data_IF_624652807206
#
_entry.id   IF_624652807206
#
_cell.length_a   1.000
_cell.length_b   1.000
_cell.length_c   1.000
_cell.angle_alpha   90.00
_cell.angle_beta   90.00
_cell.angle_gamma   90.00
#
_symmetry.space_group_name_H-M   'P 1'
#
loop_
_entity.id
_entity.type
_entity.pdbx_description
1 polymer ?
#
# COMPACT_ATOMS: atom_id res chain seq x y z
N UNK A 1 3.52 0.82 -16.11
CA UNK A 1 3.16 0.84 -14.87
C UNK A 1 1.28 1.36 -14.93
N UNK A 2 0.88 2.09 -15.50
CA UNK A 2 -0.46 2.34 -15.93
C UNK A 2 -1.26 1.02 -16.57
N UNK A 3 -0.65 0.63 -17.73
CA UNK A 3 -1.21 -1.02 -18.26
C UNK A 3 -0.75 -1.72 -17.10
N UNK A 4 -0.17 -1.78 -16.06
CA UNK A 4 -0.28 -2.72 -15.12
C UNK A 4 -1.76 -2.74 -14.05
N UNK A 5 -2.19 -1.54 -14.18
CA UNK A 5 -3.22 -0.93 -13.05
C UNK A 5 -2.97 -0.15 -11.85
N UNK A 6 -1.38 0.33 -12.38
CA UNK A 6 -1.24 1.33 -10.80
C UNK A 6 -2.20 2.83 -10.77
N UNK A 7 -2.56 2.91 -10.14
CA UNK A 7 -3.76 4.19 -9.95
C UNK A 7 -2.61 5.58 -10.47
N UNK A 8 -1.61 5.41 -9.50
CA UNK A 8 -0.20 6.49 -9.82
C UNK A 8 1.21 6.08 -9.54
N UNK A 9 2.10 6.85 -10.03
CA UNK A 9 3.71 6.67 -9.88
C UNK A 9 4.17 7.83 -9.28
N UNK A 10 5.15 7.39 -8.77
CA UNK A 10 5.65 8.26 -7.69
C UNK A 10 6.83 8.52 -8.37
N UNK A 11 7.85 9.07 -8.40
CA UNK A 11 9.61 9.44 -8.68
C UNK A 11 9.92 10.01 -7.34
N UNK A 12 11.34 10.26 -7.39
CA UNK A 12 12.00 11.42 -6.47
C UNK A 12 12.94 12.26 -6.89
N UNK A 13 12.59 13.20 -6.53
CA UNK A 13 13.48 14.31 -6.93
C UNK A 13 14.41 14.88 -5.36
N UNK A 14 15.22 14.88 -5.97
CA UNK A 14 16.59 15.35 -5.22
C UNK A 14 17.81 15.53 -6.84
N UNK A 15 19.14 16.41 -5.92
CA UNK A 15 20.12 16.33 -6.26
C UNK A 15 21.56 15.60 -5.21
N UNK A 16 22.26 14.78 -5.64
CA UNK A 16 23.18 14.32 -3.99
C UNK A 16 23.72 15.24 -3.61
N UNK A 17 23.83 16.68 -3.78
CA UNK A 17 24.45 17.94 -3.20
C UNK A 17 23.15 18.48 -2.42
N UNK A 18 21.77 18.09 -2.46
CA UNK A 18 21.01 18.20 -1.32
C UNK A 18 20.58 17.01 -0.67
N UNK A 19 21.47 16.05 -1.06
CA UNK A 19 21.30 14.01 -0.07
C UNK A 19 22.24 14.40 1.13
N UNK A 20 23.73 14.73 0.39
CA UNK A 20 24.91 14.63 1.14
C UNK A 20 25.76 15.43 0.77
N UNK A 21 26.94 15.22 0.77
CA UNK A 21 28.01 15.76 0.46
C UNK A 21 29.23 15.08 0.10
N UNK A 22 30.36 15.02 -1.01
CA UNK A 22 31.39 13.99 -1.62
C UNK A 22 32.22 14.17 -0.53
N UNK A 23 31.94 12.96 0.45
CA UNK A 23 33.46 12.65 1.01
C UNK A 23 33.46 11.09 1.03
N UNK A 24 35.29 10.91 1.41
CA UNK A 24 35.54 9.76 1.61
C UNK A 24 35.78 9.27 3.11
N UNK A 25 34.87 10.10 3.75
CA UNK A 25 35.27 9.88 5.48
C UNK A 25 34.19 8.44 5.75
N UNK A 26 34.21 7.71 6.41
CA UNK A 26 33.90 6.31 7.30
C UNK A 26 31.95 6.75 7.07
N UNK A 27 31.95 7.62 7.77
CA UNK A 27 30.49 8.20 8.16
C UNK A 27 29.67 8.15 6.99
N UNK A 28 29.99 8.49 5.30
CA UNK A 28 29.50 8.76 4.57
C UNK A 28 29.96 7.32 2.90
N UNK A 29 30.55 6.45 4.06
CA UNK A 29 30.91 4.97 3.26
C UNK A 29 29.69 3.82 3.35
N UNK A 30 29.14 3.10 2.91
CA UNK A 30 28.07 2.44 2.62
C UNK A 30 28.69 1.20 3.13
N UNK A 31 29.13 0.38 4.15
CA UNK A 31 29.56 -0.44 4.85
C UNK A 31 28.84 -1.97 4.19
N UNK A 32 27.88 -2.18 4.40
CA UNK A 32 27.07 -2.90 4.44
C UNK A 32 25.80 -3.09 3.58
N UNK A 33 25.50 -3.87 3.32
CA UNK A 33 23.79 -4.05 2.50
C UNK A 33 23.83 -4.31 1.07
N UNK A 34 23.00 -4.01 -0.08
CA UNK A 34 23.25 -4.30 -1.41
C UNK A 34 24.02 -2.74 -2.33
N UNK A 35 23.86 -1.72 -1.78
CA UNK A 35 24.93 -0.85 -1.73
C UNK A 35 26.74 -0.58 -1.66
N UNK A 36 26.86 -1.87 -0.68
CA UNK A 36 27.92 -1.55 -0.02
C UNK A 36 29.09 -1.42 -1.21
N UNK A 37 30.04 -0.82 -0.83
CA UNK A 37 31.38 -0.25 -1.77
C UNK A 37 30.96 1.18 -1.89
N UNK A 38 29.89 2.02 -2.33
CA UNK A 38 29.65 3.21 -2.57
C UNK A 38 29.96 4.23 -1.42
N UNK A 39 29.93 5.24 -1.84
CA UNK A 39 29.85 6.47 -0.97
C UNK A 39 28.15 6.77 -1.19
N UNK A 40 27.66 7.42 -0.09
CA UNK A 40 26.57 8.00 -0.09
C UNK A 40 26.62 9.06 -1.64
N UNK A 41 27.08 9.40 -1.57
CA UNK A 41 27.13 10.61 -2.70
C UNK A 41 27.26 9.99 -4.10
N UNK A 42 27.84 9.11 -4.57
CA UNK A 42 27.97 8.19 -5.36
C UNK A 42 26.88 7.46 -5.92
N UNK A 43 26.24 7.11 -4.76
CA UNK A 43 24.48 6.27 -4.89
C UNK A 43 23.67 7.30 -5.45
N UNK A 44 23.46 8.36 -4.73
CA UNK A 44 22.87 8.96 -4.66
C UNK A 44 22.83 9.76 -6.54
N UNK A 45 24.02 10.00 -6.96
CA UNK A 45 24.58 10.71 -8.17
C UNK A 45 24.22 9.70 -9.18
N UNK A 46 23.72 8.32 -8.78
CA UNK A 46 23.50 7.49 -10.22
C UNK A 46 21.80 7.26 -10.17
N UNK A 47 21.46 7.39 -8.34
CA UNK A 47 20.12 6.91 -8.46
C UNK A 47 18.85 8.42 -8.93
N UNK A 48 19.24 9.63 -9.04
CA UNK A 48 18.98 10.69 -8.48
C UNK A 48 17.71 10.80 -10.33
N UNK A 49 17.26 11.53 -10.58
CA UNK A 49 16.09 11.31 -11.19
C UNK A 49 16.50 13.44 -12.08
N UNK A 50 17.27 13.58 -12.95
CA UNK A 50 17.41 15.07 -13.15
C UNK A 50 16.94 16.06 -13.53
N UNK A 51 16.58 17.39 -12.80
CA UNK A 51 15.50 18.06 -12.49
C UNK A 51 15.09 18.19 -14.00
N UNK A 52 15.86 18.74 -14.85
CA UNK A 52 15.18 18.72 -16.51
C UNK A 52 14.22 17.85 -16.95
N UNK A 53 14.13 16.96 -16.75
CA UNK A 53 13.44 15.45 -17.20
C UNK A 53 12.20 15.96 -16.64
N UNK A 54 12.18 16.67 -14.98
CA UNK A 54 10.48 16.29 -14.20
C UNK A 54 9.46 17.26 -15.80
N UNK A 55 9.65 17.78 -16.19
CA UNK A 55 8.50 18.59 -16.96
C UNK A 55 8.49 17.49 -18.17
N UNK A 56 9.09 16.67 -18.43
CA UNK A 56 8.99 15.79 -19.76
C UNK A 56 8.00 15.02 -19.26
N UNK A 57 8.23 14.29 -17.69
CA UNK A 57 7.44 13.04 -17.08
C UNK A 57 6.15 13.58 -16.64
N UNK A 58 6.30 14.90 -16.19
CA UNK A 58 4.85 15.48 -16.02
C UNK A 58 3.83 15.49 -17.02
N UNK A 59 4.36 16.33 -18.04
CA UNK A 59 4.02 16.06 -19.44
C UNK A 59 3.02 15.09 -20.15
N UNK A 60 4.55 13.60 -20.23
CA UNK A 60 3.68 12.18 -20.38
C UNK A 60 3.08 11.61 -19.51
N UNK A 61 3.06 11.98 -18.45
CA UNK A 61 1.98 11.25 -17.54
C UNK A 61 0.65 11.89 -17.42
N UNK A 62 0.79 12.93 -18.08
CA UNK A 62 -0.50 13.60 -18.19
C UNK A 62 -0.82 12.87 -19.70
N UNK A 63 -0.56 12.85 -20.82
CA UNK A 63 -0.77 12.37 -21.45
C UNK A 63 -1.06 11.22 -21.82
N UNK A 64 -0.57 10.51 -20.69
CA UNK A 64 -0.74 9.19 -20.53
C UNK A 64 -2.30 8.33 -19.38
N UNK A 65 -2.82 9.89 -19.44
CA UNK A 65 -3.98 9.48 -18.07
C UNK A 65 -3.53 9.27 -16.41
N UNK A 66 -2.02 9.20 -16.37
CA UNK A 66 -1.74 8.37 -14.77
C UNK A 66 -1.40 10.03 -14.08
N UNK A 67 -1.72 9.73 -13.11
CA UNK A 67 -1.10 10.51 -11.97
C UNK A 67 -0.03 9.83 -11.73
N UNK A 68 1.27 11.56 -11.26
CA UNK A 68 2.21 11.48 -11.66
C UNK A 68 2.87 12.53 -10.15
N UNK A 69 3.77 12.14 -9.52
CA UNK A 69 3.72 12.97 -7.83
C UNK A 69 5.16 12.36 -7.66
N UNK A 70 5.59 12.90 -6.75
CA UNK A 70 7.03 12.82 -6.15
C UNK A 70 7.69 12.96 -4.80
N UNK A 71 8.33 12.48 -4.35
CA UNK A 71 9.13 12.41 -3.20
C UNK A 71 10.25 13.59 -3.38
N UNK A 72 10.11 14.90 -2.73
CA UNK A 72 11.37 15.81 -2.87
C UNK A 72 11.82 15.63 -1.32
N UNK A 73 13.40 15.94 -1.53
CA UNK A 73 14.09 15.94 -0.32
C UNK A 73 14.90 16.68 0.17
N UNK A 74 14.64 17.73 -0.63
CA UNK A 74 14.91 19.45 -0.11
C UNK A 74 13.53 20.54 -0.72
N UNK A 75 13.86 21.83 0.10
CA UNK A 75 12.84 22.70 -0.48
C UNK A 75 13.08 23.28 -1.87
N UNK A 76 14.10 23.26 -2.64
CA UNK A 76 14.22 23.44 -4.09
C UNK A 76 13.69 22.45 -4.90
N UNK A 77 13.45 21.02 -4.34
CA UNK A 77 12.50 20.09 -5.02
C UNK A 77 10.82 20.02 -4.93
N UNK A 78 10.61 20.92 -4.06
CA UNK A 78 9.38 21.20 -3.14
C UNK A 78 9.04 22.29 -4.47
N UNK A 79 10.00 23.31 -4.89
CA UNK A 79 9.75 24.42 -5.42
C UNK A 79 9.22 23.74 -6.96
N UNK A 80 10.19 23.18 -7.41
CA UNK A 80 10.32 22.57 -9.00
C UNK A 80 8.39 21.72 -8.80
N UNK A 81 8.80 21.11 -8.07
CA UNK A 81 7.11 20.17 -7.84
C UNK A 81 6.26 20.87 -7.88
N UNK A 82 6.43 22.06 -7.36
CA UNK A 82 5.51 23.27 -6.90
C UNK A 82 5.17 23.63 -8.62
N UNK A 83 5.45 24.24 -9.23
CA UNK A 83 5.67 25.01 -10.25
C UNK A 83 5.37 24.04 -11.79
N UNK A 84 5.84 22.59 -11.16
CA UNK A 84 4.87 21.59 -12.39
C UNK A 84 3.91 21.07 -11.75
N UNK A 85 2.86 21.77 -10.80
CA UNK A 85 1.69 21.64 -10.68
C UNK A 85 1.60 19.93 -10.09
N UNK A 86 2.46 19.72 -9.08
CA UNK A 86 2.64 18.29 -8.71
C UNK A 86 1.13 18.44 -7.85
N UNK A 87 0.39 17.25 -7.92
CA UNK A 87 -0.59 16.76 -7.06
C UNK A 87 -1.00 16.64 -5.87
N UNK A 88 0.37 15.84 -5.41
CA UNK A 88 0.66 15.49 -4.06
C UNK A 88 1.95 15.53 -3.91
N UNK A 89 2.50 15.61 -2.43
CA UNK A 89 3.76 15.17 -2.69
C UNK A 89 4.22 13.76 -1.21
N UNK A 90 5.53 13.56 -1.70
CA UNK A 90 5.48 11.90 -0.51
C UNK A 90 6.79 12.18 0.55
N UNK A 91 6.81 12.19 1.69
CA UNK A 91 6.98 11.91 2.68
C UNK A 91 8.25 10.62 2.66
N UNK A 92 9.27 10.64 2.70
CA UNK A 92 10.01 9.47 2.85
C UNK A 92 10.15 9.01 4.07
N UNK A 93 10.70 7.72 4.54
CA UNK A 93 10.48 7.46 6.21
C UNK A 93 12.11 8.15 6.09
N UNK A 94 12.80 8.24 5.86
CA UNK A 94 14.28 9.09 6.33
C UNK A 94 14.21 10.69 6.81
N UNK A 95 13.12 11.06 5.75
CA UNK A 95 12.64 12.56 6.10
C UNK A 95 11.49 13.11 6.73
N UNK A 96 11.43 11.94 7.54
CA UNK A 96 10.00 11.93 8.77
C UNK A 96 10.00 12.87 9.57
N UNK A 97 11.60 13.30 9.95
CA UNK A 97 12.13 13.94 10.87
C UNK A 97 12.67 15.30 10.60
N UNK A 98 12.32 15.42 9.26
CA UNK A 98 12.73 16.96 8.59
C UNK A 98 11.35 18.19 8.32
N UNK A 99 11.32 18.66 9.84
CA UNK A 99 10.25 19.19 9.96
C UNK A 99 9.89 20.26 9.30
N UNK A 100 11.24 21.10 8.74
CA UNK A 100 11.30 22.03 7.92
C UNK A 100 11.27 21.52 6.33
N UNK A 101 11.12 20.18 6.20
CA UNK A 101 10.95 20.02 4.64
C UNK A 101 9.24 19.59 4.41
N UNK A 102 8.97 19.04 5.59
CA UNK A 102 7.42 18.75 5.97
C UNK A 102 6.60 20.43 5.99
N UNK A 103 7.20 21.09 6.67
CA UNK A 103 6.67 22.36 6.48
C UNK A 103 6.23 23.14 5.28
N UNK A 104 7.68 22.99 4.49
CA UNK A 104 7.42 23.60 3.22
C UNK A 104 6.54 22.98 1.99
N UNK A 105 6.55 21.72 2.37
CA UNK A 105 5.97 20.95 1.72
C UNK A 105 4.23 21.12 1.69
N UNK A 106 4.09 21.26 3.37
CA UNK A 106 2.85 21.30 3.47
C UNK A 106 1.86 22.73 3.14
N UNK A 107 2.88 24.15 2.89
CA UNK A 107 2.77 25.33 2.90
C UNK A 107 2.30 25.65 1.41
N UNK A 108 2.41 24.07 0.63
CA UNK A 108 2.06 24.03 -0.83
C UNK A 108 0.38 23.86 -0.66
N UNK A 109 -0.24 23.43 0.03
CA UNK A 109 -1.86 23.22 0.48
C UNK A 109 -2.00 22.28 -0.36
N UNK A 110 -0.99 20.87 -0.98
CA UNK A 110 -2.09 19.56 -1.50
C UNK A 110 -1.55 18.38 -0.34
N UNK A 111 -2.33 17.31 -0.46
CA UNK A 111 -2.14 16.22 -0.02
C UNK A 111 -0.82 16.04 0.47
N UNK A 112 -0.35 15.16 1.68
CA UNK A 112 1.10 14.88 1.97
C UNK A 112 0.84 13.62 2.43
N UNK A 113 1.66 12.84 1.65
CA UNK A 113 1.53 11.28 1.45
C UNK A 113 3.27 10.64 2.72
N UNK A 114 3.27 9.97 3.70
CA UNK A 114 4.06 10.11 4.64
C UNK A 114 4.44 9.24 5.09
N UNK A 115 5.70 8.08 4.74
CA UNK A 115 6.08 6.86 5.39
C UNK A 115 7.03 6.99 6.83
N UNK A 116 6.41 6.50 7.69
CA UNK A 116 6.93 5.95 9.37
C UNK A 116 7.54 4.70 9.35
N UNK A 117 8.55 4.54 8.52
CA UNK A 117 9.55 3.58 8.96
C UNK A 117 10.96 4.20 10.09
N UNK A 118 11.06 3.37 10.63
CA UNK A 118 12.05 3.38 11.76
C UNK A 118 11.26 4.81 12.53
N UNK A 119 10.82 5.67 12.14
CA UNK A 119 10.07 6.45 13.33
C UNK A 119 9.56 5.99 14.89
N UNK A 120 9.48 6.71 15.75
CA UNK A 120 8.87 6.75 16.93
C UNK A 120 7.14 7.23 16.75
N UNK A 121 6.73 7.17 17.50
CA UNK A 121 5.25 7.52 17.75
C UNK A 121 5.41 8.83 17.75
N UNK A 122 5.94 9.17 18.61
CA UNK A 122 6.50 10.75 18.84
C UNK A 122 7.08 11.64 17.76
N UNK A 123 7.65 11.39 17.21
CA UNK A 123 8.36 11.72 15.86
C UNK A 123 6.96 11.66 14.85
N UNK A 124 6.21 10.55 14.46
CA UNK A 124 4.80 10.75 13.54
C UNK A 124 4.03 11.48 14.33
N UNK A 125 4.08 11.83 15.19
CA UNK A 125 2.85 12.71 15.79
C UNK A 125 3.19 13.88 15.23
N UNK A 126 4.50 14.68 15.71
CA UNK A 126 5.49 15.77 15.53
C UNK A 126 5.15 15.94 13.85
N UNK A 127 5.27 14.98 13.10
CA UNK A 127 5.14 15.24 11.56
C UNK A 127 3.95 15.37 11.33
N UNK A 128 3.06 14.79 11.98
CA UNK A 128 1.40 15.33 11.51
C UNK A 128 1.03 16.68 12.25
N UNK A 129 1.44 17.30 13.22
CA UNK A 129 1.25 18.40 13.97
C UNK A 129 1.89 19.59 12.73
N UNK A 130 3.03 19.39 12.54
CA UNK A 130 3.76 20.02 11.24
C UNK A 130 2.86 20.02 10.05
N UNK A 131 2.31 19.28 9.53
CA UNK A 131 1.98 19.30 8.11
C UNK A 131 0.53 20.01 8.28
N UNK A 132 -0.36 19.83 9.16
CA UNK A 132 -1.47 19.95 9.66
C UNK A 132 -1.50 21.43 10.03
N UNK A 133 -0.58 21.84 10.81
CA UNK A 133 -0.65 23.56 11.01
C UNK A 133 -0.32 24.30 10.07
N UNK A 134 1.12 23.70 9.11
CA UNK A 134 1.13 24.41 7.87
C UNK A 134 0.49 24.87 6.71
N UNK A 135 -0.85 23.66 7.11
CA UNK A 135 -1.78 24.14 5.67
C UNK A 135 -1.83 23.00 5.11
N UNK A 136 -1.49 21.45 5.34
CA UNK A 136 -1.64 20.39 4.52
C UNK A 136 -3.45 20.08 4.69
N UNK A 137 -4.29 20.33 3.95
CA UNK A 137 -5.42 19.86 3.77
C UNK A 137 -5.83 17.77 4.32
N UNK A 138 -5.05 16.92 3.31
CA UNK A 138 -5.38 15.42 3.41
C UNK A 138 -3.27 15.17 3.47
N UNK A 139 -3.61 14.08 4.30
CA UNK A 139 -2.59 13.21 5.50
C UNK A 139 -3.00 11.85 4.71
N UNK A 140 -1.79 10.98 4.18
CA UNK A 140 -2.19 10.05 3.84
C UNK A 140 -0.84 8.94 4.90
N UNK A 141 -0.75 8.52 6.26
CA UNK A 141 0.21 7.55 6.75
C UNK A 141 1.12 6.46 5.85
N UNK A 142 2.07 6.14 5.42
CA UNK A 142 2.27 4.92 5.17
C UNK A 142 3.02 3.40 5.88
N UNK A 143 2.13 3.21 6.83
CA UNK A 143 3.32 1.70 7.31
C UNK A 143 4.57 1.18 6.48
N UNK A 144 5.59 1.16 7.19
CA UNK A 144 6.27 1.19 6.02
C UNK A 144 7.87 0.41 7.24
N UNK A 145 8.89 -0.83 6.90
CA UNK A 145 9.68 -0.99 7.21
C UNK A 145 10.54 -0.90 6.34
N UNK A 146 11.39 0.21 6.32
CA UNK A 146 13.06 0.48 5.57
C UNK A 146 14.31 -0.42 5.79
N UNK A 147 13.66 -1.84 5.09
CA UNK A 147 14.99 -2.67 4.82
C UNK A 147 14.54 -3.17 3.40
N UNK A 148 15.77 -3.24 2.53
CA UNK A 148 15.70 -3.35 1.06
C UNK A 148 16.30 -4.77 0.30
N UNK A 149 15.49 -5.97 0.65
CA UNK A 149 14.10 -6.11 0.58
C UNK A 149 13.87 -5.87 2.06
N UNK A 150 12.59 -6.13 2.74
CA UNK A 150 12.29 -5.88 3.64
C UNK A 150 11.96 -7.90 4.02
N UNK A 151 12.42 -8.08 5.40
CA UNK A 151 11.91 -9.71 5.44
C UNK A 151 10.39 -10.22 5.88
N UNK A 152 9.44 -10.80 5.46
CA UNK A 152 8.24 -10.35 5.53
C UNK A 152 7.59 -10.78 6.84
N UNK A 153 8.30 -11.77 7.22
CA UNK A 153 8.56 -11.75 8.81
C UNK A 153 8.42 -10.21 9.46
N UNK A 154 8.86 -9.25 9.42
CA UNK A 154 8.85 -7.87 10.12
C UNK A 154 7.95 -7.29 9.20
N UNK A 155 6.91 -7.54 8.45
CA UNK A 155 6.01 -6.30 8.54
C UNK A 155 5.02 -5.77 9.20
N UNK A 156 5.27 -6.52 10.57
CA UNK A 156 4.13 -5.91 11.66
C UNK A 156 2.70 -4.87 10.83
N UNK A 157 2.15 -5.47 10.01
CA UNK A 157 1.11 -5.14 9.32
C UNK A 157 0.41 -4.68 10.30
N UNK A 158 -0.42 -4.86 11.69
CA UNK A 158 -0.92 -4.39 13.02
C UNK A 158 -0.90 -2.86 13.20
N UNK A 159 0.05 -2.38 12.69
CA UNK A 159 1.01 -1.07 12.61
C UNK A 159 -0.29 -0.29 11.78
N UNK A 160 -0.98 -0.81 10.18
CA UNK A 160 -1.98 -0.04 9.88
C UNK A 160 -3.14 0.42 10.79
N UNK A 161 -4.10 -0.56 11.38
CA UNK A 161 -4.97 -0.33 12.28
C UNK A 161 -4.92 0.33 13.73
N UNK A 162 -3.52 0.29 14.52
CA UNK A 162 -3.10 1.11 15.21
C UNK A 162 -2.78 2.29 14.99
N UNK A 163 -1.88 2.72 14.09
CA UNK A 163 -1.73 4.48 13.22
C UNK A 163 -3.24 4.68 13.00
N UNK A 164 -4.16 3.99 12.24
CA UNK A 164 -5.34 4.36 11.93
C UNK A 164 -6.17 4.87 12.84
N UNK A 165 -6.15 4.33 14.47
CA UNK A 165 -6.77 4.51 15.58
C UNK A 165 -6.52 5.43 16.23
N UNK A 166 -5.02 5.86 16.16
CA UNK A 166 -4.62 6.54 17.12
C UNK A 166 -4.15 7.97 16.97
N UNK A 167 -4.26 7.95 14.94
CA UNK A 167 -4.02 9.68 14.21
C UNK A 167 -5.57 9.87 13.80
N UNK A 168 -6.45 8.79 13.81
CA UNK A 168 -8.17 8.99 12.88
C UNK A 168 -7.74 9.64 11.33
N UNK A 169 -6.58 8.84 11.30
CA UNK A 169 -6.32 9.33 9.28
C UNK A 169 -5.69 8.15 8.23
N UNK A 170 -5.91 7.92 7.46
CA UNK A 170 -6.09 7.04 6.61
C UNK A 170 -4.19 6.36 6.37
N UNK A 171 -4.53 5.41 6.18
CA UNK A 171 -3.15 3.74 6.56
C UNK A 171 -2.95 3.43 4.99
N UNK A 172 -1.87 3.51 4.52
CA UNK A 172 -1.50 2.64 3.55
C UNK A 172 -0.46 1.82 3.80
N UNK A 173 0.22 1.16 3.13
CA UNK A 173 1.22 0.26 2.89
C UNK A 173 2.89 0.48 1.88
N UNK A 174 3.61 1.22 2.28
CA UNK A 174 5.06 0.87 1.46
C UNK A 174 5.43 -0.57 1.86
N UNK A 175 5.33 -1.29 0.60
CA UNK A 175 5.81 -2.54 1.04
C UNK A 175 7.07 -3.07 0.18
N UNK A 176 8.44 -3.14 0.81
CA UNK A 176 9.55 -3.76 0.21
C UNK A 176 9.59 -5.01 0.37
N UNK A 177 8.54 -5.91 0.87
CA UNK A 177 8.97 -7.10 0.51
C UNK A 177 8.88 -7.77 -0.90
N UNK A 178 8.92 -9.00 -1.51
CA UNK A 178 9.33 -9.49 -2.21
C UNK A 178 7.94 -10.54 -2.99
N UNK A 179 7.20 -10.50 -1.97
CA UNK A 179 5.74 -10.85 -2.62
C UNK A 179 4.80 -10.24 -2.12
N UNK A 180 3.29 -10.56 -2.79
CA UNK A 180 2.51 -9.85 -2.50
C UNK A 180 1.38 -10.18 -1.27
N UNK A 181 2.05 -11.03 -0.70
CA UNK A 181 1.75 -11.17 0.56
C UNK A 181 1.14 -10.08 1.69
N UNK A 182 2.24 -9.31 2.46
CA UNK A 182 2.00 -8.28 3.02
C UNK A 182 1.21 -7.47 2.52
N UNK A 183 0.91 -6.99 0.79
CA UNK A 183 -0.24 -5.84 0.64
C UNK A 183 -0.90 -6.46 0.68
N UNK A 184 -1.64 -7.83 0.27
CA UNK A 184 -2.74 -8.27 0.09
C UNK A 184 -3.47 -8.91 1.75
N UNK A 185 -2.49 -8.50 2.82
CA UNK A 185 -3.20 -8.91 4.33
C UNK A 185 -3.40 -7.57 4.54
N UNK A 186 -2.21 -6.68 4.70
CA UNK A 186 -2.93 -4.93 5.32
C UNK A 186 -4.35 -4.57 4.16
N UNK A 187 -4.59 -5.02 2.88
CA UNK A 187 -6.07 -4.69 2.66
C UNK A 187 -6.96 -5.29 3.56
N UNK A 188 -6.62 -6.63 4.07
CA UNK A 188 -7.92 -6.68 5.23
C UNK A 188 -7.63 -6.45 6.34
N UNK A 189 -6.63 -5.43 7.12
CA UNK A 189 -6.10 -4.49 8.07
C UNK A 189 -6.36 -3.19 7.75
N UNK A 190 -7.22 -2.86 6.66
CA UNK A 190 -7.81 -1.33 6.52
C UNK A 190 -6.93 -0.29 5.40
N UNK A 191 -5.72 -1.23 4.82
CA UNK A 191 -5.15 0.02 4.51
C UNK A 191 -5.57 0.25 3.28
N UNK A 192 -5.49 1.85 2.86
CA UNK A 192 -6.54 2.58 1.81
C UNK A 192 -5.34 2.68 0.49
N UNK A 193 -4.16 2.18 0.14
CA UNK A 193 -2.87 2.69 -0.25
C UNK A 193 -1.80 1.41 -0.68
N UNK A 194 -1.74 1.06 -1.52
CA UNK A 194 -0.37 0.18 -1.50
C UNK A 194 1.03 0.88 -2.18
N UNK A 195 2.29 1.22 -2.07
CA UNK A 195 3.11 1.58 -2.43
C UNK A 195 3.75 0.47 -2.89
N UNK A 196 4.36 0.39 -3.92
CA UNK A 196 6.21 -0.68 -4.41
C UNK A 196 7.13 0.00 -5.02
N UNK A 197 8.10 -0.49 -5.19
CA UNK A 197 9.15 -0.13 -6.25
C UNK A 197 8.78 -0.85 -7.51
N UNK A 198 9.06 -0.23 -8.72
CA UNK A 198 8.82 -0.80 -9.99
C UNK A 198 9.65 -0.42 -11.01
N UNK A 199 10.17 -1.41 -11.75
CA UNK A 199 10.73 -1.46 -12.88
C UNK A 199 10.65 -1.95 -14.14
N UNK A 200 10.94 -1.22 -15.30
CA UNK A 200 10.39 -1.82 -16.63
C UNK A 200 10.62 -3.29 -17.02
N UNK A 201 11.57 -3.72 -16.25
CA UNK A 201 11.68 -5.36 -16.98
C UNK A 201 12.76 -5.84 -15.77
N UNK A 202 12.65 -7.44 -16.52
CA UNK A 202 13.95 -7.62 -14.94
C UNK A 202 15.42 -8.02 -15.34
N UNK A 203 15.53 -7.65 -16.72
CA UNK A 203 17.23 -6.73 -17.33
C UNK A 203 17.12 -5.57 -16.86
N UNK A 204 16.62 -4.71 -16.06
CA UNK A 204 16.75 -3.37 -15.54
C UNK A 204 17.76 -3.41 -14.58
N UNK A 205 18.93 -2.84 -14.87
CA UNK A 205 19.67 -2.67 -13.83
C UNK A 205 19.83 -1.04 -13.25
N UNK A 206 20.15 -1.41 -11.36
CA UNK A 206 19.82 0.26 -11.00
C UNK A 206 20.23 0.04 -9.27
N UNK A 207 20.00 0.79 -9.03
CA UNK A 207 19.78 1.04 -7.44
C UNK A 207 19.02 0.08 -6.62
N UNK A 208 17.53 0.51 -7.20
CA UNK A 208 16.58 -0.23 -6.76
C UNK A 208 16.21 -1.35 -7.50
N UNK A 209 16.66 -1.79 -8.36
CA UNK A 209 16.33 -3.06 -9.56
C UNK A 209 16.24 -4.16 -8.84
N UNK A 210 16.86 -4.54 -7.19
CA UNK A 210 16.71 -6.14 -7.05
C UNK A 210 15.49 -5.96 -6.24
N UNK A 211 14.94 -5.00 -5.89
CA UNK A 211 13.50 -5.17 -5.13
C UNK A 211 12.07 -4.36 -5.81
N UNK A 212 12.64 -4.37 -7.08
CA UNK A 212 11.21 -4.10 -7.94
C UNK A 212 10.72 -4.62 -8.28
N UNK A 213 9.44 -4.26 -8.79
CA UNK A 213 8.41 -5.76 -9.37
C UNK A 213 8.44 -5.24 -10.70
N UNK A 214 7.92 -5.75 -11.65
CA UNK A 214 7.98 -6.03 -12.78
C UNK A 214 6.40 -5.65 -13.22
N UNK A 215 6.44 -5.29 -14.65
CA UNK A 215 4.94 -4.91 -15.25
C UNK A 215 3.96 -5.97 -14.78
N UNK A 216 4.26 -7.73 -15.10
CA UNK A 216 3.39 -8.83 -15.24
C UNK A 216 3.34 -8.84 -13.28
N UNK A 217 4.45 -8.68 -12.26
CA UNK A 217 3.88 -8.87 -11.24
C UNK A 217 3.24 -7.42 -10.34
N UNK A 218 3.65 -6.53 -11.11
CA UNK A 218 2.59 -5.48 -10.45
C UNK A 218 1.26 -5.64 -10.58
N UNK A 219 0.56 -6.49 -11.83
CA UNK A 219 -0.64 -6.15 -12.64
C UNK A 219 -1.11 -7.63 -11.57
N UNK A 220 -0.33 -8.46 -10.80
CA UNK A 220 -0.69 -9.16 -10.11
C UNK A 220 -1.01 -8.74 -8.94
N UNK A 221 -0.23 -8.00 -8.17
CA UNK A 221 -0.32 -7.33 -7.20
C UNK A 221 -2.12 -6.59 -7.63
N UNK A 222 -2.29 -6.05 -8.10
CA UNK A 222 -3.44 -4.89 -8.16
C UNK A 222 -4.30 -5.95 -8.29
N UNK A 223 -4.35 -6.87 -9.05
CA UNK A 223 -5.39 -8.35 -8.96
C UNK A 223 -5.84 -8.37 -7.62
N UNK A 224 -4.92 -9.12 -6.85
CA UNK A 224 -4.57 -9.48 -5.63
C UNK A 224 -5.30 -8.55 -4.34
N UNK A 225 -4.70 -7.27 -4.74
CA UNK A 225 -5.41 -6.66 -3.60
C UNK A 225 -6.84 -5.98 -4.13
N UNK A 226 -7.06 -6.38 -5.35
CA UNK A 226 -8.83 -6.08 -5.49
C UNK A 226 -9.59 -7.26 -5.29
N UNK A 227 -9.25 -8.49 -5.16
CA UNK A 227 -9.61 -9.22 -4.76
C UNK A 227 -9.76 -9.19 -2.94
N UNK A 228 -8.28 -8.89 -2.35
CA UNK A 228 -8.84 -9.32 -1.20
C UNK A 228 -9.58 -7.76 -0.60
N UNK A 229 -9.79 -7.12 -1.34
CA UNK A 229 -11.00 -5.64 -1.07
C UNK A 229 -12.14 -6.21 -1.12
N UNK A 230 -12.41 -6.79 -1.94
CA UNK A 230 -13.70 -7.81 -2.43
C UNK A 230 -14.16 -8.98 -1.29
N UNK A 231 -13.35 -9.63 -1.24
CA UNK A 231 -13.22 -10.86 0.00
C UNK A 231 -13.58 -10.24 1.15
N UNK A 232 -13.49 -9.15 1.89
CA UNK A 232 -13.70 -8.41 3.30
C UNK A 232 -15.40 -8.26 3.09
N UNK A 233 -16.04 -8.31 2.53
CA UNK A 233 -17.59 -8.31 2.51
C UNK A 233 -18.03 -7.49 3.52
N UNK A 234 -19.25 -7.66 4.65
CA UNK A 234 -20.15 -7.42 5.20
C UNK A 234 -20.06 -8.09 6.71
N UNK A 235 -19.52 -7.65 7.52
CA UNK A 235 -20.21 -8.96 8.86
C UNK A 235 -21.97 -9.04 9.37
N UNK A 236 -22.18 -10.34 9.24
CA UNK A 236 -22.82 -11.06 9.55
C UNK A 236 -23.44 -12.11 8.18
N UNK A 237 -24.97 -12.39 9.01
CA UNK A 237 -25.23 -13.78 8.33
C UNK A 237 -26.26 -13.12 7.22
N UNK A 238 -25.68 -12.56 6.12
CA UNK A 238 -26.06 -12.80 4.90
C UNK A 238 -25.90 -13.46 4.17
N UNK A 239 -26.92 -14.26 3.00
CA UNK A 239 -27.01 -15.48 1.77
C UNK A 239 -26.51 -14.55 1.12
N UNK A 240 -25.21 -15.44 0.54
CA UNK A 240 -25.21 -14.83 -0.87
C UNK A 240 -25.35 -15.49 -1.97
N UNK A 241 -25.88 -15.06 -2.20
CA UNK A 241 -26.52 -15.39 -4.25
C UNK A 241 -25.94 -16.65 -4.70
N UNK A 242 -24.67 -16.77 -4.74
CA UNK A 242 -24.05 -18.30 -4.42
C UNK A 242 -24.45 -19.26 -4.11
N UNK A 243 -24.70 -18.96 -2.62
CA UNK A 243 -25.63 -19.84 -1.68
C UNK A 243 -27.18 -20.21 -2.10
N UNK A 244 -27.60 -19.14 -2.33
CA UNK A 244 -29.54 -19.72 -2.49
C UNK A 244 -29.56 -21.12 -3.59
N UNK A 245 -28.95 -21.42 -4.30
CA UNK A 245 -29.06 -22.76 -5.23
C UNK A 245 -28.62 -23.97 -4.27
N UNK A 246 -28.02 -23.86 -2.86
CA UNK A 246 -27.79 -24.55 -2.40
C UNK A 246 -28.74 -24.83 -1.25
N UNK A 247 -29.78 -24.13 -1.26
CA UNK A 247 -31.08 -24.19 0.01
C UNK A 247 -31.64 -25.32 -0.27
N UNK A 248 -31.89 -26.07 -1.46
CA UNK A 248 -32.67 -26.63 -2.04
C UNK A 248 -31.83 -28.42 -1.10
N UNK A 249 -30.86 -28.18 -1.08
CA UNK A 249 -29.94 -29.30 -0.30
C UNK A 249 -29.90 -29.71 1.37
N UNK A 250 -30.51 -28.42 1.59
CA UNK A 250 -30.53 -28.65 3.40
C UNK A 250 -31.51 -29.95 3.57
N UNK A 251 -31.13 -30.31 5.05
CA UNK A 251 -32.11 -31.78 5.54
C UNK A 251 -33.26 -31.25 6.03
N UNK A 252 -34.75 -32.01 5.51
CA UNK A 252 -35.98 -31.54 6.27
C UNK A 252 -36.31 -32.85 6.47
N UNK A 253 -37.47 -33.00 6.99
CA UNK A 253 -38.20 -33.92 7.69
C UNK A 253 -39.35 -34.38 6.75
N UNK A 254 -39.28 -36.24 6.10
CA UNK A 254 -39.51 -36.96 4.96
C UNK A 254 -39.87 -37.83 5.73
N UNK A 255 -41.74 -38.31 5.77
CA UNK A 255 -42.22 -40.34 6.27
C UNK A 255 -41.14 -40.78 5.37
N UNK A 256 -41.25 -42.02 5.95
CA UNK A 256 -39.96 -43.20 5.51
C UNK A 256 -41.09 -44.03 5.48
N UNK A 257 -42.74 -44.27 5.39
CA UNK A 257 -43.71 -45.12 5.19
C UNK A 257 -44.83 -44.36 4.58
N UNK A 258 -45.66 -44.97 3.89
CA UNK A 258 -46.78 -45.00 3.45
C UNK A 258 -47.97 -44.71 4.93
N UNK A 259 -48.31 -43.59 5.66
CA UNK A 259 -49.35 -43.29 6.65
C UNK A 259 -50.62 -42.98 6.40
N UNK A 260 -51.79 -43.52 6.45
CA UNK A 260 -53.34 -43.31 6.47
C UNK A 260 -53.79 -42.16 7.63
N UNK A 261 -54.82 -41.94 7.54
CA UNK A 261 -55.57 -41.17 8.64
C UNK A 261 -56.08 -41.55 9.90
N UNK A 262 -55.49 -40.98 10.91
CA UNK A 262 -55.48 -41.97 11.90
C UNK A 262 -54.05 -43.29 12.28
N UNK A 263 -53.39 -42.84 11.83
CA UNK A 263 -52.17 -43.11 12.16
C UNK A 263 -51.00 -42.31 13.08
N UNK A 264 -50.78 -43.53 14.02
CA UNK A 264 -49.70 -42.84 15.40
C UNK A 264 -49.12 -42.54 14.52
N UNK A 265 -48.06 -41.40 14.53
CA UNK A 265 -46.70 -41.14 13.97
C UNK A 265 -45.65 -41.76 15.25
N UNK A 266 -44.83 -42.51 14.26
CA UNK A 266 -43.61 -42.72 15.55
C UNK A 266 -42.29 -42.10 14.41
N UNK A 267 -41.21 -42.32 15.58
CA UNK A 267 -39.78 -42.05 15.50
C UNK A 267 -39.66 -42.30 13.88
N UNK A 268 -39.58 -43.76 13.91
CA UNK A 268 -39.54 -44.44 12.91
C UNK A 268 -40.17 -44.25 11.09
N UNK A 269 -41.21 -43.46 11.64
CA UNK A 269 -41.19 -43.17 10.08
C UNK A 269 -41.38 -41.73 9.64
N UNK A 270 -40.71 -41.00 10.67
CA UNK A 270 -39.42 -39.55 10.47
C UNK A 270 -38.36 -39.85 9.61
N UNK A 271 -37.93 -39.22 9.14
CA UNK A 271 -36.78 -39.44 8.88
C UNK A 271 -35.83 -37.70 8.44
N UNK A 272 -34.83 -37.20 8.83
CA UNK A 272 -34.13 -36.02 8.36
C UNK A 272 -33.45 -36.26 7.31
N UNK A 273 -33.82 -36.09 6.15
CA UNK A 273 -33.19 -36.32 5.14
C UNK A 273 -33.30 -35.33 4.07
N UNK A 274 -32.26 -35.07 3.51
CA UNK A 274 -32.40 -34.38 1.30
C UNK A 274 -33.30 -34.72 0.89
N UNK A 275 -33.78 -33.84 0.36
CA UNK A 275 -33.77 -32.19 -0.05
C UNK A 275 -34.47 -31.64 1.10
N UNK A 276 -34.21 -30.08 0.74
CA UNK A 276 -34.71 -29.21 1.77
C UNK A 276 -36.30 -28.42 1.04
N UNK A 277 -37.22 -29.04 0.74
CA UNK A 277 -37.87 -28.68 0.45
C UNK A 277 -39.50 -29.02 1.70
N UNK A 278 -39.27 -29.67 2.66
CA UNK A 278 -40.21 -30.36 4.14
C UNK A 278 -39.72 -29.41 5.42
N UNK A 279 -40.64 -29.85 6.40
CA UNK A 279 -40.30 -29.11 7.57
C UNK A 279 -38.92 -29.17 7.69
N UNK A 280 -38.24 -28.37 8.82
CA UNK A 280 -36.62 -28.48 8.90
C UNK A 280 -36.91 -29.59 10.51
N UNK A 281 -35.86 -30.22 10.44
CA UNK A 281 -36.03 -31.55 11.40
C UNK A 281 -35.96 -30.92 12.89
#
# INVERSE_FOLDING_TARGET
AKESGASAVKIQTYTPDTMTIASEKPDFKINDGLWKGYTLYDLYKEAYTPFEWHKELFDFAKDKDITLFSSPFDETAVDLLQDLGAPAYKIASFELVDLPLIKRAAECAKPLLMSTGMASLDEVREALNVALKYGCGDVLLFHCISSYPAPVADSNLKNIEFLRSEFGIEVGLSDHTMTNLASTISIGLGATAIEKHFKPSDETIGPDSSFSITPNQLSLLVNDCNDAWRTIGKAGFHRSLAEEGSRKHRRSLYFMSNLKKGDIISPKDIRAIRPGFGLPP
#
